data_IF_955647579780
#
_entry.id   IF_955647579780
#
_cell.length_a   1.000
_cell.length_b   1.000
_cell.length_c   1.000
_cell.angle_alpha   90.00
_cell.angle_beta   90.00
_cell.angle_gamma   90.00
#
_symmetry.space_group_name_H-M   'P 1'
#
loop_
_entity.id
_entity.type
_entity.pdbx_description
1 polymer ?
#
# COMPACT_ATOMS: atom_id res chain seq x y z
N UNK A 1 3.17 -19.18 -15.42
CA UNK A 1 3.02 -18.49 -13.82
C UNK A 1 3.65 -16.89 -14.08
N UNK A 2 2.82 -16.12 -13.65
CA UNK A 2 3.64 -14.43 -13.53
C UNK A 2 4.69 -14.50 -12.47
N UNK A 3 5.56 -13.57 -13.36
CA UNK A 3 7.24 -13.65 -12.51
C UNK A 3 6.46 -12.72 -11.74
N UNK A 4 7.20 -12.99 -10.27
CA UNK A 4 6.58 -11.68 -9.21
C UNK A 4 8.07 -10.84 -9.44
N UNK A 5 7.80 -9.28 -10.18
CA UNK A 5 8.33 -8.62 -9.71
C UNK A 5 8.18 -7.41 -9.13
N UNK A 6 9.76 -7.49 -8.28
CA UNK A 6 9.57 -6.19 -7.27
C UNK A 6 10.16 -4.92 -8.02
N UNK A 7 9.45 -3.93 -7.64
CA UNK A 7 9.57 -2.61 -8.53
C UNK A 7 9.95 -1.66 -7.15
N UNK A 8 11.35 -1.13 -7.55
CA UNK A 8 11.84 0.11 -5.95
C UNK A 8 12.61 0.90 -7.62
N UNK A 9 12.57 2.24 -6.82
CA UNK A 9 13.69 3.12 -7.29
C UNK A 9 14.47 3.98 -6.26
N UNK A 10 14.19 2.79 -4.99
CA UNK A 10 15.09 3.57 -4.22
C UNK A 10 16.51 2.81 -3.83
N UNK A 11 17.34 3.83 -3.36
CA UNK A 11 18.99 3.33 -3.88
C UNK A 11 19.16 2.85 -3.05
N UNK A 12 18.64 2.67 -1.76
CA UNK A 12 18.26 1.75 -0.41
C UNK A 12 18.34 0.32 -0.65
N UNK A 13 17.05 0.40 -1.04
CA UNK A 13 16.86 -0.22 -1.88
C UNK A 13 17.47 -1.61 -3.01
N UNK A 14 17.93 -0.79 -3.99
CA UNK A 14 18.89 -1.13 -4.86
C UNK A 14 20.18 -2.09 -3.95
N UNK A 15 20.92 -1.17 -3.03
CA UNK A 15 21.48 -2.09 -2.40
C UNK A 15 21.07 -3.55 -1.78
N UNK A 16 20.05 -3.14 -0.56
CA UNK A 16 19.76 -4.40 -0.36
C UNK A 16 19.66 -5.24 -1.24
N UNK A 17 18.88 -5.27 -2.64
CA UNK A 17 19.22 -6.05 -3.65
C UNK A 17 20.05 -6.76 -4.48
N UNK A 18 21.25 -5.86 -4.25
CA UNK A 18 23.18 -6.27 -4.53
C UNK A 18 23.28 -7.06 -3.05
N UNK A 19 22.77 -6.73 -2.25
CA UNK A 19 23.91 -7.84 -1.09
C UNK A 19 23.27 -9.21 -0.65
N UNK A 20 21.85 -8.90 -1.12
CA UNK A 20 20.70 -10.63 -1.73
C UNK A 20 21.38 -11.11 -2.56
N UNK A 21 21.46 -10.35 -3.74
CA UNK A 21 22.18 -10.93 -4.99
C UNK A 21 23.41 -11.87 -4.22
N UNK A 22 24.39 -10.90 -3.90
CA UNK A 22 25.92 -11.35 -3.47
C UNK A 22 25.70 -12.83 -2.86
N UNK A 23 24.69 -12.73 -1.34
CA UNK A 23 24.99 -14.05 -0.47
C UNK A 23 24.59 -15.34 -1.33
N UNK A 24 23.28 -14.97 -2.52
CA UNK A 24 23.56 -16.70 -3.15
C UNK A 24 25.07 -16.88 -3.92
N UNK A 25 26.16 -16.20 -3.88
CA UNK A 25 27.31 -17.00 -4.45
C UNK A 25 28.08 -17.23 -3.42
N UNK A 26 27.88 -16.75 -2.12
CA UNK A 26 28.48 -16.79 -0.86
C UNK A 26 28.20 -18.01 -0.16
N UNK A 27 26.62 -18.40 -0.56
CA UNK A 27 26.09 -19.44 0.34
C UNK A 27 25.64 -19.23 1.66
N UNK A 28 25.41 -17.79 2.06
CA UNK A 28 25.44 -17.27 3.97
C UNK A 28 23.62 -16.84 3.73
N UNK A 29 23.30 -17.45 4.95
CA UNK A 29 22.29 -16.43 5.72
C UNK A 29 22.16 -15.84 5.65
N UNK A 30 20.72 -14.83 5.96
CA UNK A 30 20.70 -13.43 5.50
C UNK A 30 19.31 -12.99 6.39
N UNK A 31 18.97 -11.86 7.41
CA UNK A 31 17.85 -11.83 7.85
C UNK A 31 17.05 -10.03 7.01
N UNK A 32 16.15 -10.10 6.68
CA UNK A 32 15.68 -8.85 6.93
C UNK A 32 14.23 -8.79 7.30
N UNK A 33 14.55 -7.55 7.73
CA UNK A 33 13.91 -6.88 9.01
C UNK A 33 13.22 -5.63 8.16
N UNK A 34 12.23 -5.12 9.00
CA UNK A 34 11.20 -4.11 8.27
C UNK A 34 10.19 -3.97 9.08
N UNK A 35 9.20 -3.50 8.54
CA UNK A 35 7.77 -3.22 9.08
C UNK A 35 6.96 -4.22 8.09
N UNK A 36 5.81 -4.43 8.65
CA UNK A 36 4.41 -5.15 8.00
C UNK A 36 4.57 -4.76 6.29
N UNK A 37 3.72 -5.06 5.77
CA UNK A 37 3.66 -4.59 4.28
C UNK A 37 4.77 -3.62 3.78
N UNK A 38 5.69 -3.84 3.73
CA UNK A 38 6.89 -3.36 3.07
C UNK A 38 7.53 -3.67 1.92
N UNK A 39 6.85 -4.98 1.41
CA UNK A 39 7.41 -5.65 0.20
C UNK A 39 8.78 -6.81 0.66
N UNK A 40 8.71 -7.00 1.83
CA UNK A 40 10.36 -7.68 2.12
C UNK A 40 9.48 -8.92 1.29
N UNK A 41 8.82 -9.77 1.56
CA UNK A 41 8.45 -11.05 0.95
C UNK A 41 8.50 -11.22 -0.64
N UNK A 42 7.79 -10.60 -1.31
CA UNK A 42 8.03 -10.11 -2.39
C UNK A 42 9.03 -9.72 -2.71
N UNK A 43 9.95 -9.15 -2.94
CA UNK A 43 11.22 -9.13 -2.55
C UNK A 43 12.36 -10.14 -2.76
N UNK A 44 12.23 -10.79 -1.74
CA UNK A 44 12.96 -12.62 -1.76
C UNK A 44 12.08 -13.47 -2.40
N UNK A 45 10.82 -13.36 -2.84
CA UNK A 45 10.53 -13.81 -4.09
C UNK A 45 10.53 -13.75 -5.76
N UNK A 46 10.85 -12.59 -6.02
CA UNK A 46 11.52 -11.97 -7.02
C UNK A 46 13.04 -12.48 -7.33
N UNK A 47 13.76 -12.87 -5.95
CA UNK A 47 15.36 -13.20 -6.54
C UNK A 47 15.32 -14.41 -6.34
N UNK A 48 14.29 -15.20 -5.33
CA UNK A 48 15.06 -16.58 -5.00
C UNK A 48 13.23 -17.53 -5.32
N UNK A 49 12.88 -17.69 -6.61
CA UNK A 49 11.47 -18.03 -6.49
C UNK A 49 11.32 -19.27 -6.56
N UNK A 50 12.41 -19.94 -7.00
CA UNK A 50 13.05 -21.71 -6.93
C UNK A 50 12.89 -22.18 -5.41
N UNK A 51 12.82 -21.41 -4.26
CA UNK A 51 13.56 -22.03 -3.06
C UNK A 51 11.67 -21.77 -2.31
N UNK A 52 11.66 -22.90 -1.40
CA UNK A 52 10.34 -23.22 -0.54
C UNK A 52 9.93 -22.06 0.68
N UNK A 53 9.18 -21.41 0.75
CA UNK A 53 8.54 -20.80 1.25
C UNK A 53 8.28 -21.04 2.81
N UNK A 54 8.64 -21.08 4.45
CA UNK A 54 7.99 -21.52 5.25
C UNK A 54 7.62 -20.79 6.23
N UNK A 55 6.41 -20.73 7.20
CA UNK A 55 5.96 -20.09 7.67
C UNK A 55 6.45 -19.94 9.11
N UNK A 56 7.29 -19.47 9.59
CA UNK A 56 8.01 -19.20 10.67
C UNK A 56 7.17 -19.71 12.05
N UNK A 57 5.61 -19.48 12.24
CA UNK A 57 4.96 -20.24 13.01
C UNK A 57 4.54 -21.44 13.06
N UNK A 58 5.00 -22.15 12.15
CA UNK A 58 4.77 -23.58 12.01
C UNK A 58 6.36 -24.28 12.42
N UNK A 59 6.52 -24.32 13.97
CA UNK A 59 7.92 -24.76 14.16
C UNK A 59 8.36 -26.17 13.64
N UNK A 60 7.15 -27.41 13.42
CA UNK A 60 7.62 -28.58 13.10
C UNK A 60 7.94 -28.50 11.57
N UNK A 61 6.86 -27.65 10.65
CA UNK A 61 7.81 -27.37 9.09
C UNK A 61 9.18 -27.04 8.99
N UNK A 62 9.64 -25.73 10.31
CA UNK A 62 10.55 -25.17 10.07
C UNK A 62 11.85 -26.16 10.55
N UNK A 63 11.66 -27.39 11.01
CA UNK A 63 12.54 -28.11 11.67
C UNK A 63 12.72 -29.00 10.53
N UNK A 64 11.96 -29.33 9.99
CA UNK A 64 11.88 -30.89 8.69
C UNK A 64 12.73 -30.08 7.49
N UNK A 65 12.40 -28.68 7.44
CA UNK A 65 13.12 -28.05 6.61
C UNK A 65 14.08 -27.81 6.64
N UNK A 66 14.60 -27.51 7.80
CA UNK A 66 16.24 -27.09 8.25
C UNK A 66 16.81 -28.60 8.20
N UNK A 67 16.33 -29.60 8.41
CA UNK A 67 16.83 -31.50 8.41
C UNK A 67 16.79 -30.91 7.25
N UNK A 68 15.99 -31.45 6.13
CA UNK A 68 15.78 -32.11 4.39
C UNK A 68 16.92 -30.97 3.64
N UNK A 69 16.40 -29.67 3.86
CA UNK A 69 16.77 -28.98 2.99
C UNK A 69 18.05 -27.79 2.59
N UNK A 70 18.82 -27.83 1.88
CA UNK A 70 20.32 -26.53 1.83
C UNK A 70 19.92 -24.79 1.95
N UNK A 71 18.51 -25.19 1.27
CA UNK A 71 18.25 -23.82 1.19
C UNK A 71 17.22 -23.73 1.77
N UNK A 72 16.37 -22.56 2.92
CA UNK A 72 15.37 -21.98 3.44
C UNK A 72 15.27 -20.75 3.21
N UNK A 73 13.50 -19.88 3.10
CA UNK A 73 13.26 -19.00 3.22
C UNK A 73 12.19 -19.05 4.50
N UNK A 74 12.60 -18.28 5.63
CA UNK A 74 11.36 -18.59 6.35
C UNK A 74 11.02 -17.09 6.96
N UNK A 75 9.79 -16.68 6.41
CA UNK A 75 8.85 -16.00 6.71
C UNK A 75 8.41 -15.72 7.94
N UNK A 76 7.71 -14.77 8.34
CA UNK A 76 7.45 -14.26 9.99
C UNK A 76 8.22 -15.11 11.16
N UNK A 77 9.64 -14.82 10.80
CA UNK A 77 10.56 -15.46 11.28
C UNK A 77 10.72 -14.82 13.34
N UNK A 78 10.16 -13.94 13.37
CA UNK A 78 9.59 -13.19 14.75
C UNK A 78 9.23 -14.24 15.21
N UNK A 79 8.34 -15.25 14.99
CA UNK A 79 7.33 -15.68 15.63
C UNK A 79 8.27 -17.23 16.00
N UNK A 80 9.14 -17.77 15.71
CA UNK A 80 9.94 -18.72 16.35
C UNK A 80 10.52 -18.69 17.59
N UNK A 81 9.80 -19.18 18.58
CA UNK A 81 10.36 -19.00 19.90
C UNK A 81 11.53 -19.40 20.73
N UNK A 82 12.31 -20.88 20.02
CA UNK A 82 13.62 -21.00 20.18
C UNK A 82 14.81 -21.16 19.06
N UNK A 83 15.05 -19.80 18.71
CA UNK A 83 15.83 -19.73 17.98
C UNK A 83 17.17 -20.51 17.93
N UNK A 84 17.86 -20.22 19.09
CA UNK A 84 18.53 -20.65 19.56
C UNK A 84 18.66 -22.60 19.35
N UNK A 85 18.07 -23.16 18.87
CA UNK A 85 18.50 -24.69 18.68
C UNK A 85 17.99 -24.67 17.12
N UNK A 86 17.85 -24.22 16.36
CA UNK A 86 17.68 -24.20 15.42
C UNK A 86 19.27 -24.26 14.54
N UNK A 87 19.78 -25.21 13.84
CA UNK A 87 20.91 -25.46 12.99
C UNK A 87 21.14 -24.71 11.57
N UNK A 88 21.88 -23.88 11.17
CA UNK A 88 22.18 -23.60 10.12
C UNK A 88 23.63 -23.75 9.75
N UNK A 89 24.06 -24.82 10.15
CA UNK A 89 25.49 -25.00 9.78
C UNK A 89 25.13 -26.17 7.80
N UNK A 90 25.81 -25.46 7.18
CA UNK A 90 26.27 -25.87 5.68
C UNK A 90 24.52 -25.17 5.54
N UNK A 91 23.99 -24.74 6.00
CA UNK A 91 22.37 -23.60 5.03
C UNK A 91 22.64 -22.95 4.57
N UNK A 92 21.93 -22.07 3.52
CA UNK A 92 21.63 -21.02 3.42
C UNK A 92 19.79 -20.89 3.69
N UNK A 93 20.33 -19.80 4.84
CA UNK A 93 18.46 -19.40 5.45
C UNK A 93 18.34 -17.87 5.11
N UNK A 94 17.06 -17.51 4.39
CA UNK A 94 17.09 -16.47 4.16
C UNK A 94 15.42 -15.86 5.18
N UNK A 95 15.99 -15.18 6.01
CA UNK A 95 14.67 -15.29 7.15
C UNK A 95 13.86 -13.19 7.13
N UNK A 96 12.80 -13.58 6.68
CA UNK A 96 11.99 -12.45 6.47
C UNK A 96 11.32 -12.23 8.07
N UNK A 97 11.45 -11.24 8.75
CA UNK A 97 11.06 -10.70 10.14
C UNK A 97 10.17 -9.49 9.81
N UNK A 98 9.64 -8.87 10.83
CA UNK A 98 8.90 -7.87 11.35
C UNK A 98 9.91 -6.93 12.13
N UNK A 99 10.13 -7.91 12.96
CA UNK A 99 11.09 -6.60 13.92
C UNK A 99 12.10 -8.33 14.32
N UNK A 100 12.96 -7.71 15.36
CA UNK A 100 13.92 -8.80 16.09
C UNK A 100 14.06 -8.21 17.73
N UNK A 101 13.68 -9.62 18.04
CA UNK A 101 13.78 -9.38 19.67
C UNK A 101 15.26 -9.59 20.19
N UNK A 102 16.35 -10.11 19.87
CA UNK A 102 17.44 -11.20 20.02
C UNK A 102 17.98 -10.75 19.62
N UNK A 103 19.59 -9.81 19.06
CA UNK A 103 20.62 -9.38 18.77
C UNK A 103 21.50 -10.61 18.97
N UNK A 104 22.55 -10.72 19.80
CA UNK A 104 23.09 -11.64 19.99
C UNK A 104 23.02 -12.95 19.21
N UNK A 105 21.40 -13.63 19.74
CA UNK A 105 21.16 -14.81 18.78
C UNK A 105 21.36 -14.29 17.13
N UNK A 106 20.69 -13.44 16.74
CA UNK A 106 20.89 -13.33 15.12
C UNK A 106 22.29 -13.19 14.54
N UNK A 107 22.76 -11.94 15.52
CA UNK A 107 23.99 -11.75 14.59
C UNK A 107 25.14 -13.03 14.96
N UNK A 108 24.74 -14.35 15.65
CA UNK A 108 25.73 -15.24 15.50
C UNK A 108 25.03 -16.21 14.28
N UNK A 109 23.85 -15.98 13.79
CA UNK A 109 23.09 -17.13 12.89
C UNK A 109 23.30 -16.36 11.51
N UNK A 110 23.06 -15.19 11.45
CA UNK A 110 22.98 -14.49 10.42
C UNK A 110 23.94 -13.71 9.72
N UNK A 111 24.84 -13.81 8.77
CA UNK A 111 26.08 -13.12 8.05
C UNK A 111 25.42 -11.62 8.08
N UNK A 112 24.15 -11.06 7.30
CA UNK A 112 24.32 -9.66 6.85
C UNK A 112 22.58 -9.56 7.36
N UNK A 113 22.00 -8.71 8.20
CA UNK A 113 20.93 -7.85 8.26
C UNK A 113 21.02 -6.50 7.82
N UNK A 114 19.66 -6.94 6.80
CA UNK A 114 19.24 -5.57 6.04
C UNK A 114 17.76 -5.19 6.78
N UNK A 115 17.60 -4.14 7.12
CA UNK A 115 16.88 -3.01 7.34
C UNK A 115 15.66 -2.52 6.29
N UNK A 116 14.97 -2.85 5.83
CA UNK A 116 14.02 -2.42 4.61
C UNK A 116 13.21 -1.67 5.24
N UNK A 117 13.19 -0.59 4.82
CA UNK A 117 12.49 1.12 4.87
C UNK A 117 11.58 0.92 4.87
N UNK A 118 10.14 1.54 5.76
CA UNK A 118 9.03 1.69 5.30
C UNK A 118 8.71 2.73 4.29
N UNK A 119 7.77 2.90 3.37
CA UNK A 119 7.45 3.55 2.28
C UNK A 119 7.17 4.80 2.81
N UNK A 120 7.05 5.44 3.59
CA UNK A 120 6.85 6.41 3.76
C UNK A 120 8.33 7.40 3.99
N UNK A 121 9.39 6.43 3.72
CA UNK A 121 10.37 6.52 4.43
C UNK A 121 11.73 6.64 2.35
N UNK A 122 10.61 6.35 1.40
CA UNK A 122 11.27 6.02 0.17
C UNK A 122 10.09 6.28 -0.70
N UNK A 123 9.56 7.81 -0.63
CA UNK A 123 8.78 8.53 -1.26
C UNK A 123 8.93 8.10 -3.31
N UNK A 124 9.56 8.21 -3.45
CA UNK A 124 10.64 7.98 -5.04
C UNK A 124 9.79 6.43 -5.59
N UNK A 125 9.80 5.32 -4.75
CA UNK A 125 9.20 4.43 -5.34
C UNK A 125 7.80 4.65 -5.67
N UNK A 126 6.66 5.44 -4.93
CA UNK A 126 5.30 6.27 -4.79
C UNK A 126 4.89 5.82 -6.58
N UNK A 127 5.62 7.02 -7.37
CA UNK A 127 4.99 6.89 -8.60
C UNK A 127 4.93 5.47 -9.38
N UNK A 128 5.79 4.67 -9.45
CA UNK A 128 5.89 3.55 -9.48
C UNK A 128 4.98 2.29 -9.41
N UNK A 129 5.01 2.23 -7.91
CA UNK A 129 3.97 1.22 -7.27
C UNK A 129 2.54 2.22 -7.52
N UNK A 130 1.91 3.09 -7.53
CA UNK A 130 1.10 4.00 -8.12
C UNK A 130 0.08 3.53 -9.53
N UNK A 131 1.49 3.55 -10.38
CA UNK A 131 1.17 3.28 -11.64
C UNK A 131 1.22 1.39 -11.84
N UNK A 132 2.06 0.91 -11.56
CA UNK A 132 1.56 -0.56 -11.11
C UNK A 132 0.39 -1.16 -10.35
N UNK A 133 -0.06 -0.69 -9.17
CA UNK A 133 -1.62 -0.91 -8.88
C UNK A 133 -2.76 -0.36 -9.03
N UNK A 134 -2.60 0.84 -9.89
CA UNK A 134 -3.66 1.33 -11.05
C UNK A 134 -3.74 0.25 -12.17
N UNK A 135 -2.91 -0.68 -12.84
CA UNK A 135 -2.93 -1.14 -13.94
C UNK A 135 -3.17 -3.25 -13.26
N UNK A 136 -2.63 -2.93 -12.23
CA UNK A 136 -3.11 -4.56 -11.54
C UNK A 136 -4.32 -4.80 -11.03
N UNK A 137 -5.37 -3.26 -10.28
CA UNK A 137 -6.41 -3.49 -9.54
C UNK A 137 -7.31 -3.32 -10.88
N UNK A 138 -7.08 -2.62 -12.13
CA UNK A 138 -8.38 -2.13 -12.94
C UNK A 138 -8.46 -3.79 -13.98
N UNK A 139 -7.06 -4.33 -13.83
CA UNK A 139 -7.24 -6.25 -14.49
C UNK A 139 -8.38 -6.96 -13.57
N UNK A 140 -8.05 -6.93 -12.45
CA UNK A 140 -9.01 -7.28 -11.34
C UNK A 140 -10.20 -6.79 -11.23
N UNK A 141 -10.65 -5.84 -11.83
CA UNK A 141 -12.31 -5.14 -11.66
C UNK A 141 -12.88 -5.25 -12.89
N UNK A 142 -12.05 -5.52 -13.79
CA UNK A 142 -12.18 -5.70 -15.47
C UNK A 142 -12.70 -4.52 -16.10
N UNK A 143 -12.05 -3.22 -15.66
CA UNK A 143 -11.87 -1.92 -15.99
C UNK A 143 -11.65 -1.58 -17.36
N UNK A 144 -12.55 -1.90 -18.54
CA UNK A 144 -11.81 -1.53 -19.47
C UNK A 144 -11.78 0.33 -19.65
N UNK A 145 -12.37 1.17 -19.40
CA UNK A 145 -12.00 2.60 -19.99
C UNK A 145 -10.69 2.96 -18.98
N UNK A 146 -9.83 3.94 -19.91
CA UNK A 146 -8.58 4.29 -19.63
C UNK A 146 -8.82 5.42 -18.32
N UNK A 147 -9.78 5.62 -17.44
CA UNK A 147 -9.65 6.71 -17.28
C UNK A 147 -9.40 6.52 -15.85
N UNK A 148 -7.96 7.62 -15.68
CA UNK A 148 -6.96 8.16 -14.78
C UNK A 148 -7.89 8.53 -13.76
N UNK A 149 -7.70 7.80 -12.49
CA UNK A 149 -8.09 8.43 -10.87
C UNK A 149 -7.35 9.43 -10.39
N UNK A 150 -7.73 10.82 -10.13
CA UNK A 150 -7.26 11.76 -9.11
C UNK A 150 -6.75 11.23 -8.19
N UNK A 151 -5.33 11.20 -7.91
CA UNK A 151 -4.70 11.08 -7.31
C UNK A 151 -3.87 11.75 -6.80
N UNK A 152 -3.70 12.13 -5.19
CA UNK A 152 -3.08 12.95 -4.17
C UNK A 152 -2.10 12.35 -3.63
N UNK A 153 -0.93 12.50 -4.16
CA UNK A 153 0.06 11.81 -3.13
C UNK A 153 0.50 12.30 -1.92
N UNK A 154 0.21 13.58 -1.56
CA UNK A 154 0.34 14.12 -0.07
C UNK A 154 -0.94 13.62 0.73
N UNK A 155 -2.11 13.07 0.50
CA UNK A 155 -3.36 12.73 1.11
C UNK A 155 -2.75 10.78 1.00
N UNK A 156 -2.04 10.27 1.04
CA UNK A 156 -1.88 9.08 0.40
C UNK A 156 -1.33 8.58 2.41
N UNK A 157 -2.47 7.99 3.00
CA UNK A 157 -2.05 6.92 4.17
C UNK A 157 -0.52 6.33 3.70
N UNK A 158 0.14 6.28 4.65
CA UNK A 158 1.12 4.88 4.18
C UNK A 158 1.56 4.35 5.71
N UNK A 159 0.53 4.28 6.53
CA UNK A 159 0.61 4.21 8.09
C UNK A 159 0.93 2.42 8.00
N UNK A 160 0.38 1.97 7.13
CA UNK A 160 0.22 0.41 6.55
C UNK A 160 1.30 -0.12 5.46
N UNK A 161 2.24 0.59 4.97
CA UNK A 161 3.16 0.86 3.45
C UNK A 161 2.46 0.37 2.81
N UNK A 162 2.65 -0.90 2.09
CA UNK A 162 2.06 -1.01 0.06
C UNK A 162 0.31 -1.26 1.07
N UNK A 163 0.15 -1.89 1.64
CA UNK A 163 -1.43 -2.56 2.05
C UNK A 163 -2.46 -1.23 2.15
N UNK A 164 -1.60 0.17 2.91
CA UNK A 164 -2.73 1.39 2.48
C UNK A 164 -2.40 2.12 1.55
N UNK A 165 -1.35 2.31 0.63
CA UNK A 165 -1.18 2.33 -0.47
C UNK A 165 -1.91 1.71 -1.73
N UNK A 166 -2.02 0.43 -1.79
CA UNK A 166 -2.83 -0.20 -2.73
C UNK A 166 -4.76 0.05 -2.36
N UNK A 167 -5.06 -0.15 -0.73
CA UNK A 167 -6.35 0.31 -0.70
C UNK A 167 -6.44 1.97 -0.93
N UNK A 168 -6.00 2.57 -0.64
CA UNK A 168 -6.05 3.77 -1.44
C UNK A 168 -6.40 4.23 -3.20
N UNK A 169 -5.47 3.55 -3.74
CA UNK A 169 -5.82 3.49 -5.02
C UNK A 169 -6.86 2.59 -5.43
N UNK A 170 -7.34 1.40 -5.25
CA UNK A 170 -8.58 0.73 -5.33
C UNK A 170 -9.58 1.49 -5.32
N UNK A 171 -9.75 2.47 -3.75
CA UNK A 171 -10.77 3.24 -4.24
C UNK A 171 -10.89 4.14 -4.60
N UNK A 172 -10.03 4.45 -4.99
CA UNK A 172 -9.91 5.87 -6.11
C UNK A 172 -10.72 5.18 -7.51
N UNK A 173 -10.20 4.00 -8.01
CA UNK A 173 -10.39 3.59 -9.16
C UNK A 173 -12.26 3.16 -9.18
N UNK A 174 -12.41 2.46 -7.94
CA UNK A 174 -14.14 2.54 -7.88
C UNK A 174 -14.66 4.08 -8.04
N UNK A 175 -14.33 4.75 -7.40
CA UNK A 175 -14.71 6.07 -7.25
C UNK A 175 -15.00 6.81 -8.59
N UNK A 176 -13.76 6.50 -9.49
CA UNK A 176 -13.34 6.91 -10.65
C UNK A 176 -14.44 6.67 -12.12
N UNK A 177 -15.09 5.47 -11.70
CA UNK A 177 -15.72 4.90 -12.44
C UNK A 177 -17.31 4.52 -11.96
N UNK A 178 -17.82 5.03 -10.58
CA UNK A 178 -19.18 5.67 -10.43
C UNK A 178 -19.73 6.06 -11.87
N UNK A 179 -21.49 5.50 -12.27
CA UNK A 179 -22.23 6.00 -13.08
C UNK A 179 -22.90 7.39 -12.11
N UNK A 180 -23.46 7.81 -13.10
CA UNK A 180 -24.17 8.98 -12.42
C UNK A 180 -25.80 7.90 -11.27
N UNK A 181 -26.25 6.91 -12.09
CA UNK A 181 -27.21 5.80 -11.22
C UNK A 181 -26.42 5.90 -10.09
N UNK A 182 -25.02 5.24 -10.25
CA UNK A 182 -24.80 4.30 -8.91
C UNK A 182 -24.35 5.87 -7.73
N UNK A 183 -24.55 6.83 -8.01
CA UNK A 183 -24.08 7.86 -7.15
C UNK A 183 -25.29 8.22 -6.52
N UNK A 184 -26.36 8.68 -7.28
CA UNK A 184 -27.62 8.75 -6.81
C UNK A 184 -28.48 7.63 -5.71
N UNK A 185 -27.81 6.03 -5.97
CA UNK A 185 -28.06 5.22 -5.03
C UNK A 185 -27.34 5.27 -4.12
N UNK A 186 -26.09 5.48 -4.16
CA UNK A 186 -25.32 5.73 -2.75
C UNK A 186 -25.67 6.88 -1.99
N UNK A 187 -26.00 8.39 -2.70
CA UNK A 187 -26.81 8.97 -1.71
C UNK A 187 -28.25 8.68 -0.97
N UNK A 188 -28.97 7.89 -1.99
CA UNK A 188 -30.60 7.47 -1.50
C UNK A 188 -30.00 6.77 0.18
N UNK A 189 -28.84 5.87 -0.35
CA UNK A 189 -28.90 4.87 0.93
C UNK A 189 -28.57 5.96 2.19
N UNK A 190 -27.37 6.80 2.16
CA UNK A 190 -27.14 7.64 2.74
C UNK A 190 -27.92 8.06 4.12
N UNK A 191 -28.72 8.74 2.79
CA UNK A 191 -29.99 9.96 3.40
C UNK A 191 -30.77 8.93 3.96
N UNK A 192 -31.11 7.75 3.77
CA UNK A 192 -32.41 6.58 4.37
C UNK A 192 -31.91 6.60 5.59
N UNK A 193 -30.93 6.16 5.52
CA UNK A 193 -29.75 5.82 7.11
C UNK A 193 -30.19 7.25 8.29
N UNK A 194 -29.98 8.49 7.37
CA UNK A 194 -29.91 9.89 8.22
C UNK A 194 -30.31 10.94 8.39
N UNK A 195 -31.23 10.48 6.97
CA UNK A 195 -32.53 11.52 7.30
C UNK A 195 -33.31 11.98 8.90
N UNK A 196 -33.18 12.87 9.67
CA UNK A 196 -33.60 12.94 10.72
C UNK A 196 -33.58 14.57 11.61
N UNK A 197 -34.70 14.65 11.85
CA UNK A 197 -34.81 16.38 12.74
C UNK A 197 -35.64 17.22 11.85
N UNK A 198 -36.02 18.65 11.92
CA UNK A 198 -36.82 19.25 11.56
C UNK A 198 -35.81 20.15 10.24
N UNK A 199 -34.95 20.45 10.31
CA UNK A 199 -34.19 21.12 9.50
C UNK A 199 -33.35 19.92 8.67
N UNK A 200 -33.68 18.86 8.18
CA UNK A 200 -32.91 17.76 7.41
C UNK A 200 -32.82 18.22 6.17
N UNK A 201 -33.60 19.19 5.04
CA UNK A 201 -33.46 19.94 3.94
C UNK A 201 -31.76 20.62 3.76
N UNK A 202 -31.65 21.68 4.84
CA UNK A 202 -30.53 22.46 4.86
C UNK A 202 -29.33 21.76 5.44
N UNK A 203 -29.50 20.72 6.13
CA UNK A 203 -28.38 19.90 6.54
C UNK A 203 -27.63 19.06 5.32
N UNK A 204 -28.48 18.75 4.45
CA UNK A 204 -28.21 17.26 3.90
C UNK A 204 -27.99 18.06 2.06
N UNK A 205 -28.20 19.32 1.85
CA UNK A 205 -27.88 19.93 0.45
C UNK A 205 -26.53 20.16 0.34
N UNK A 206 -25.90 20.53 1.69
CA UNK A 206 -24.66 20.82 1.66
C UNK A 206 -23.89 19.25 0.88
N UNK A 207 -24.29 18.30 1.51
CA UNK A 207 -23.58 17.29 0.72
C UNK A 207 -23.55 16.72 -1.04
N UNK A 208 -24.45 17.90 -1.69
CA UNK A 208 -24.03 18.23 -2.97
C UNK A 208 -23.81 19.93 -3.01
N UNK A 209 -23.92 20.72 -2.46
CA UNK A 209 -23.27 22.08 -2.80
C UNK A 209 -21.76 22.40 -2.65
N UNK A 210 -21.20 21.45 -1.69
CA UNK A 210 -19.71 21.93 -1.21
C UNK A 210 -19.43 21.25 -2.31
N UNK A 211 -19.00 19.48 -2.54
CA UNK A 211 -18.16 19.04 -3.45
C UNK A 211 -18.72 19.71 -4.99
N UNK A 212 -20.03 20.27 -5.60
CA UNK A 212 -19.99 20.63 -6.80
C UNK A 212 -19.34 22.14 -6.85
N UNK A 213 -18.89 23.12 -5.14
CA UNK A 213 -18.13 23.99 -5.66
C UNK A 213 -16.92 23.55 -5.46
N UNK A 214 -16.34 22.57 -4.52
CA UNK A 214 -15.01 22.57 -4.87
C UNK A 214 -14.50 22.12 -5.82
N UNK A 215 -15.19 21.73 -6.49
CA UNK A 215 -14.45 20.84 -7.78
C UNK A 215 -14.74 21.77 -8.82
N UNK A 216 -15.60 22.76 -8.76
CA UNK A 216 -15.54 23.96 -10.12
C UNK A 216 -14.83 24.90 -9.85
N UNK A 217 -14.18 25.47 -8.46
CA UNK A 217 -13.37 26.12 -8.12
C UNK A 217 -12.13 25.18 -8.31
N UNK A 218 -11.65 23.63 -8.26
CA UNK A 218 -10.18 23.59 -8.76
C UNK A 218 -9.86 23.21 -10.21
N UNK A 219 -11.63 23.30 -11.15
CA UNK A 219 -11.46 22.70 -12.93
C UNK A 219 -11.13 24.46 -13.03
N UNK A 220 -11.70 25.33 -13.12
CA UNK A 220 -12.23 26.48 -13.49
C UNK A 220 -10.83 27.50 -13.34
N UNK A 221 -10.65 27.60 -11.90
CA UNK A 221 -9.71 28.18 -10.90
C UNK A 221 -10.27 29.80 -10.74
N UNK A 222 -11.09 30.30 -11.41
CA UNK A 222 -12.21 31.35 -11.10
C UNK A 222 -13.23 31.07 -10.42
N UNK A 223 -13.65 32.10 -9.43
CA UNK A 223 -14.90 32.47 -9.08
C UNK A 223 -16.18 33.26 -9.78
N UNK A 224 -15.64 33.89 -10.79
CA UNK A 224 -16.18 34.54 -11.79
C UNK A 224 -16.63 33.69 -12.79
N UNK A 225 -15.96 32.78 -13.32
CA UNK A 225 -16.07 31.79 -14.31
C UNK A 225 -16.99 30.93 -13.81
N UNK A 226 -16.86 30.21 -12.59
CA UNK A 226 -17.58 29.35 -12.14
C UNK A 226 -19.38 29.64 -11.71
N UNK A 227 -19.24 31.05 -11.18
CA UNK A 227 -20.72 31.92 -10.85
C UNK A 227 -21.67 31.91 -12.42
N UNK A 228 -20.96 31.93 -13.07
CA UNK A 228 -21.29 32.20 -14.62
C UNK A 228 -21.67 30.39 -14.87
N UNK A 229 -20.99 29.21 -15.06
CA UNK A 229 -21.06 28.07 -15.26
C UNK A 229 -22.47 27.52 -14.45
N UNK A 230 -22.55 27.92 -13.15
CA UNK A 230 -23.24 27.31 -12.10
C UNK A 230 -24.70 28.03 -12.01
N UNK A 231 -25.00 29.54 -12.88
CA UNK A 231 -25.92 30.20 -13.46
C UNK A 231 -26.31 30.59 -11.88
N UNK A 232 -25.61 31.13 -11.24
CA UNK A 232 -25.85 31.88 -10.27
C UNK A 232 -25.50 33.07 -9.61
N UNK A 233 -25.60 34.12 -9.30
CA UNK A 233 -24.79 35.46 -9.19
C UNK A 233 -23.37 35.12 -7.79
N UNK A 234 -22.35 36.07 -8.58
CA UNK A 234 -20.77 36.16 -7.83
C UNK A 234 -21.08 35.91 -6.58
N UNK A 235 -22.37 36.83 -5.90
CA UNK A 235 -22.18 37.80 -4.29
C UNK A 235 -22.57 36.14 -3.83
N UNK A 236 -23.96 35.66 -4.53
CA UNK A 236 -24.74 34.51 -3.45
C UNK A 236 -23.60 33.08 -3.53
N UNK A 237 -22.63 32.90 -4.77
CA UNK A 237 -21.59 31.96 -5.07
C UNK A 237 -20.10 32.38 -3.69
N UNK A 238 -19.89 33.67 -3.33
CA UNK A 238 -18.91 33.87 -2.39
C UNK A 238 -19.70 33.55 -1.28
N UNK A 239 -21.04 33.85 -0.79
CA UNK A 239 -21.58 33.53 0.20
C UNK A 239 -21.54 31.83 1.10
N UNK A 240 -21.73 30.90 -0.14
CA UNK A 240 -21.88 30.05 0.00
C UNK A 240 -20.82 29.13 0.39
N UNK A 241 -19.24 29.42 -0.31
CA UNK A 241 -17.83 29.42 -0.40
C UNK A 241 -17.75 29.38 1.31
N UNK A 242 -18.16 30.98 2.17
CA UNK A 242 -17.80 31.28 3.31
C UNK A 242 -18.85 30.66 4.36
N UNK A 243 -20.09 30.17 4.01
CA UNK A 243 -20.80 29.00 4.93
C UNK A 243 -20.42 27.50 4.67
N UNK A 244 -20.09 27.33 3.74
CA UNK A 244 -19.50 25.89 3.84
C UNK A 244 -18.23 25.60 4.07
N UNK A 245 -17.63 26.58 4.44
CA UNK A 245 -15.78 26.66 4.84
C UNK A 245 -14.94 26.05 3.47
N UNK A 246 -14.99 26.42 2.52
CA UNK A 246 -14.28 25.94 1.63
C UNK A 246 -13.33 26.74 1.52
N UNK A 247 -11.99 26.19 1.42
CA UNK A 247 -10.54 27.06 0.71
C UNK A 247 -9.91 26.92 -0.20
#
# INVERSE_FOLDING_TARGET
MKTVQFLSNSIHIKNIIKGLTLSKSLFVSILIVGEPYTGKKTLVKSLFNENRFINGEDSKEVTKALESLKEVIIYNFEAIENIENLNFENKRVIAIANRVQNNHIIDRKFAFIYKMPPLRERREDLPLLIEHFINEIRDELMIKENIKPLISPEKIDLTHNIKSLRAYIYKKLILSNLSKDDIEEILYEYLYKNLKGNNAYRENIQLFEKPLIEAGLKKYKSQLRLSSILGINRNTLRKKINELNIN
#
